data_IF_892324766140
#
_entry.id   IF_892324766140
#
_cell.length_a   1.000
_cell.length_b   1.000
_cell.length_c   1.000
_cell.angle_alpha   90.00
_cell.angle_beta   90.00
_cell.angle_gamma   90.00
#
_symmetry.space_group_name_H-M   'P 1'
#
loop_
_entity.id
_entity.type
_entity.pdbx_description
1 polymer ?
#
# COMPACT_ATOMS: atom_id res chain seq x y z
N UNK A 1 9.52 11.66 7.06
CA UNK A 1 8.98 9.71 7.15
C UNK A 1 9.18 9.11 8.25
N UNK A 2 8.66 8.03 8.98
CA UNK A 2 8.37 7.92 10.23
C UNK A 2 9.76 6.53 10.22
N UNK A 3 10.56 6.57 11.08
CA UNK A 3 11.05 5.49 10.84
C UNK A 3 10.54 4.18 11.62
N UNK A 4 9.85 4.18 12.52
CA UNK A 4 9.41 3.18 12.98
C UNK A 4 8.14 2.06 11.76
N UNK A 5 7.30 3.44 10.85
CA UNK A 5 6.69 2.76 10.17
C UNK A 5 7.78 2.07 8.90
N UNK A 6 9.01 2.46 8.37
CA UNK A 6 9.28 2.04 7.78
C UNK A 6 10.44 0.23 8.22
N UNK A 7 10.69 0.62 9.39
CA UNK A 7 11.39 -0.56 10.13
C UNK A 7 10.19 -2.04 10.23
N UNK A 8 9.06 -1.47 10.58
CA UNK A 8 7.82 -2.27 10.57
C UNK A 8 7.47 -3.08 9.44
N UNK A 9 7.49 -2.21 7.86
CA UNK A 9 7.22 -2.56 6.75
C UNK A 9 8.52 -3.21 6.45
N UNK A 10 9.85 -3.41 6.26
CA UNK A 10 11.05 -3.97 6.17
C UNK A 10 10.78 -5.12 6.73
N UNK A 11 10.52 -5.45 7.92
CA UNK A 11 10.75 -6.24 8.54
C UNK A 11 9.32 -7.61 8.52
N UNK A 12 7.90 -6.96 8.75
CA UNK A 12 6.88 -8.05 9.20
C UNK A 12 6.30 -7.77 7.68
N UNK A 13 6.29 -7.19 7.04
CA UNK A 13 5.52 -6.67 5.56
C UNK A 13 6.32 -7.30 4.38
N UNK A 14 7.19 -6.63 3.77
CA UNK A 14 7.70 -6.88 2.70
C UNK A 14 8.27 -8.63 2.10
N UNK A 15 8.90 -9.14 3.49
CA UNK A 15 9.02 -10.40 3.33
C UNK A 15 8.27 -11.20 3.04
N UNK A 16 6.92 -10.73 3.52
CA UNK A 16 5.14 -11.77 2.76
C UNK A 16 5.80 -11.88 1.25
N UNK A 17 6.03 -11.03 0.76
CA UNK A 17 6.20 -10.72 -0.91
C UNK A 17 7.57 -12.04 -1.83
N UNK A 18 7.70 -12.55 -1.10
CA UNK A 18 8.87 -13.57 -1.30
C UNK A 18 8.23 -14.95 -1.53
N UNK A 19 7.00 -15.21 -0.76
CA UNK A 19 5.93 -16.06 -1.18
C UNK A 19 5.34 -15.99 -3.08
N UNK A 20 5.59 -14.72 -3.46
CA UNK A 20 4.39 -14.67 -4.74
C UNK A 20 5.67 -14.34 -5.68
N UNK A 21 4.95 -14.66 -7.04
CA UNK A 21 5.49 -14.66 -8.24
C UNK A 21 6.69 -13.14 -8.57
N UNK A 22 7.39 -13.33 -9.24
CA UNK A 22 8.56 -12.41 -10.10
C UNK A 22 7.83 -11.01 -10.33
N UNK A 23 6.64 -11.21 -10.88
CA UNK A 23 5.71 -9.51 -10.99
C UNK A 23 5.68 -9.12 -10.01
N UNK A 24 5.41 -9.71 -8.79
CA UNK A 24 4.92 -9.07 -7.67
C UNK A 24 5.87 -9.12 -6.22
N UNK A 25 7.39 -9.72 -6.67
CA UNK A 25 7.89 -9.60 -5.75
C UNK A 25 8.21 -8.73 -4.80
N UNK A 26 9.19 -8.53 -3.72
CA UNK A 26 9.59 -7.64 -3.07
C UNK A 26 10.70 -6.47 -4.10
N UNK A 27 11.16 -6.94 -4.89
CA UNK A 27 11.84 -5.53 -5.90
C UNK A 27 10.46 -4.99 -6.85
N UNK A 28 9.19 -5.56 -7.30
CA UNK A 28 8.84 -4.59 -7.58
C UNK A 28 7.48 -4.03 -6.38
N UNK A 29 7.04 -4.40 -4.83
CA UNK A 29 7.23 -3.84 -4.20
C UNK A 29 7.55 -2.88 -3.73
N UNK A 30 9.31 -2.71 -3.65
CA UNK A 30 10.15 -1.65 -3.55
C UNK A 30 9.91 -1.16 -4.47
N UNK A 31 9.70 -1.54 -5.77
CA UNK A 31 9.63 0.04 -7.01
C UNK A 31 8.14 0.85 -6.57
N UNK A 32 7.40 -0.13 -6.57
CA UNK A 32 6.16 0.89 -5.88
C UNK A 32 6.01 1.78 -5.20
N UNK A 33 6.50 1.67 -4.40
CA UNK A 33 6.69 1.97 -3.06
C UNK A 33 7.59 3.05 -3.32
N UNK A 34 8.73 3.22 -3.80
CA UNK A 34 9.69 4.61 -4.51
C UNK A 34 8.45 5.53 -5.55
N UNK A 35 8.20 5.20 -6.30
CA UNK A 35 7.33 5.33 -6.85
C UNK A 35 6.18 6.57 -6.25
N UNK A 36 5.36 5.88 -5.38
CA UNK A 36 4.33 6.51 -4.63
C UNK A 36 5.57 7.53 -3.51
N UNK A 37 6.41 7.31 -2.82
CA UNK A 37 7.34 8.60 -2.39
C UNK A 37 7.27 9.26 -3.16
N UNK A 38 7.85 9.47 -4.16
CA UNK A 38 8.32 10.75 -4.91
C UNK A 38 6.88 11.21 -5.69
N UNK A 39 6.21 10.70 -5.82
CA UNK A 39 4.27 11.16 -6.45
C UNK A 39 4.12 12.15 -5.17
N UNK A 40 3.93 11.17 -3.83
CA UNK A 40 3.73 11.95 -2.25
C UNK A 40 4.82 13.15 -2.15
N UNK A 41 5.22 13.42 -2.51
CA UNK A 41 6.52 14.38 -2.43
C UNK A 41 6.48 15.66 -3.43
N UNK A 42 6.34 15.50 -4.33
CA UNK A 42 5.87 15.96 -5.27
C UNK A 42 4.72 16.86 -5.45
N UNK A 43 3.42 16.23 -4.88
CA UNK A 43 2.14 16.86 -4.39
C UNK A 43 2.01 17.38 -2.87
N UNK A 44 3.21 17.16 -2.23
CA UNK A 44 2.60 17.42 -1.11
C UNK A 44 1.87 16.31 -0.07
N UNK A 45 1.86 15.35 -0.42
CA UNK A 45 0.73 14.12 0.33
C UNK A 45 1.29 13.50 1.23
N UNK A 46 0.83 13.01 1.83
CA UNK A 46 1.33 12.37 2.99
C UNK A 46 2.50 11.06 3.08
N UNK A 47 3.66 11.08 2.73
CA UNK A 47 4.72 10.32 2.63
C UNK A 47 4.44 8.83 3.57
N UNK A 48 4.53 8.63 4.98
CA UNK A 48 3.74 7.65 5.54
C UNK A 48 2.66 6.59 5.26
N UNK A 49 1.49 7.52 4.75
CA UNK A 49 0.47 6.88 4.11
C UNK A 49 0.50 6.32 2.74
N UNK A 50 1.36 7.38 2.04
CA UNK A 50 2.02 6.54 0.59
C UNK A 50 2.77 5.08 0.99
N UNK A 51 3.74 5.27 1.75
CA UNK A 51 4.27 3.90 1.82
C UNK A 51 3.19 2.94 2.28
N UNK A 52 2.73 3.23 3.33
CA UNK A 52 1.75 1.64 3.74
C UNK A 52 0.74 1.40 2.62
N UNK A 53 0.54 1.99 1.84
CA UNK A 53 -0.62 1.76 0.64
C UNK A 53 0.19 0.67 -0.36
N UNK A 54 1.31 1.45 -0.67
CA UNK A 54 2.35 0.76 -1.21
C UNK A 54 2.72 -0.64 -0.77
N UNK A 55 2.79 -0.54 0.13
CA UNK A 55 3.37 -1.75 0.69
C UNK A 55 2.58 -2.93 1.17
N UNK A 56 1.56 -2.77 1.16
CA UNK A 56 -0.07 -3.59 1.29
C UNK A 56 -0.64 -3.77 -0.09
N UNK A 57 -0.18 -3.31 -1.05
CA UNK A 57 -1.06 -3.25 -1.98
C UNK A 57 -1.49 -4.49 -3.04
N UNK A 58 -0.22 -5.17 -2.69
CA UNK A 58 -0.70 -6.52 -3.77
C UNK A 58 -0.56 -7.85 -2.30
N UNK A 59 -1.25 -7.46 -1.24
CA UNK A 59 -0.43 -8.52 -0.32
C UNK A 59 -1.94 -9.48 -0.43
N UNK A 60 -3.07 -8.67 -0.77
CA UNK A 60 -3.98 -9.42 -1.03
C UNK A 60 -3.92 -10.72 -2.53
N UNK A 61 -2.70 -11.09 -3.22
CA UNK A 61 -2.02 -12.26 -3.93
C UNK A 61 -1.99 -13.65 -2.90
N UNK A 62 -2.16 -13.25 -1.57
CA UNK A 62 -2.03 -14.79 -0.99
C UNK A 62 -3.40 -15.18 -0.95
N UNK A 63 -4.42 -14.47 -1.16
CA UNK A 63 -5.64 -15.12 -1.78
C UNK A 63 -6.34 -15.23 -3.60
N UNK A 64 -7.56 -15.18 -3.58
CA UNK A 64 -7.55 -15.15 -5.07
C UNK A 64 -7.10 -14.18 -5.46
N UNK A 65 -6.68 -14.31 -7.15
CA UNK A 65 -5.87 -13.09 -8.15
C UNK A 65 -7.14 -12.14 -8.28
N UNK A 66 -8.01 -12.86 -8.66
CA UNK A 66 -9.51 -12.26 -8.94
C UNK A 66 -9.63 -10.66 -8.20
N UNK A 67 -9.29 -10.87 -7.00
CA UNK A 67 -10.10 -10.15 -5.96
C UNK A 67 -9.20 -9.59 -4.90
N UNK A 68 -7.79 -9.35 -5.63
CA UNK A 68 -6.57 -9.25 -4.75
C UNK A 68 -6.41 -7.71 -4.08
N UNK A 69 -6.88 -6.90 -4.70
CA UNK A 69 -7.22 -5.51 -4.37
C UNK A 69 -7.89 -5.54 -3.69
N UNK A 70 -8.81 -5.79 -3.20
CA UNK A 70 -10.11 -6.08 -2.33
C UNK A 70 -10.01 -6.42 -0.94
N UNK A 71 -9.41 -7.93 -1.46
CA UNK A 71 -8.38 -8.55 0.40
C UNK A 71 -7.03 -7.73 0.17
N UNK A 72 -6.44 -6.99 -0.43
CA UNK A 72 -5.34 -6.36 0.47
C UNK A 72 -5.69 -5.79 1.11
N UNK A 73 -7.01 -4.28 1.12
CA UNK A 73 -7.28 -3.45 1.65
C UNK A 73 -7.69 -3.89 2.74
N UNK A 74 -8.79 -5.13 2.80
CA UNK A 74 -8.64 -5.74 3.85
C UNK A 74 -8.07 -5.89 4.80
N UNK A 75 -6.66 -6.46 4.68
CA UNK A 75 -5.93 -7.03 5.24
C UNK A 75 -4.96 -5.83 5.89
N UNK A 76 -5.00 -4.89 4.94
CA UNK A 76 -4.89 -3.28 5.76
C UNK A 76 -5.45 -2.75 6.90
N UNK A 77 -7.08 -2.76 6.70
CA UNK A 77 -7.75 -2.48 7.78
C UNK A 77 -7.67 -3.04 9.07
N UNK A 78 -7.45 -4.34 8.54
CA UNK A 78 -7.80 -5.14 10.01
C UNK A 78 -6.42 -5.77 10.75
N UNK A 79 -5.22 -5.08 10.06
CA UNK A 79 -3.65 -5.10 10.31
C UNK A 79 -4.22 -3.92 11.83
N UNK A 80 -3.47 -4.62 13.37
CA UNK A 80 -4.08 -4.05 14.51
C UNK A 80 -2.88 -2.73 15.01
N UNK A 81 -1.99 -3.48 14.01
CA UNK A 81 -0.51 -2.83 14.14
C UNK A 81 -0.21 -1.18 14.11
N UNK A 82 -0.89 -1.10 12.74
CA UNK A 82 -1.25 0.23 11.96
C UNK A 82 -1.79 1.37 12.85
N UNK A 83 -2.59 0.49 14.02
CA UNK A 83 -3.53 1.43 14.28
C UNK A 83 -2.39 2.66 15.20
N UNK A 84 -1.34 2.60 15.74
CA UNK A 84 -0.40 2.70 16.21
C UNK A 84 0.35 3.84 15.54
N UNK A 85 -0.16 4.09 14.30
CA UNK A 85 0.52 5.46 13.69
C UNK A 85 -1.00 5.89 13.01
N UNK A 86 -2.25 5.24 12.86
CA UNK A 86 -2.69 6.25 11.92
C UNK A 86 -4.11 5.92 12.47
N UNK A 87 -5.07 7.25 12.36
CA UNK A 87 -6.51 7.03 12.64
C UNK A 87 -7.47 6.04 12.22
N UNK A 88 -8.92 5.94 12.70
CA UNK A 88 -9.41 5.05 12.09
C UNK A 88 -9.58 5.73 10.42
N UNK A 89 -10.21 6.88 10.46
CA UNK A 89 -10.74 7.76 9.14
C UNK A 89 -8.84 7.44 8.57
N UNK A 90 -8.08 8.11 8.46
CA UNK A 90 -6.92 7.68 7.89
C UNK A 90 -6.51 6.10 7.39
N UNK A 91 -6.81 4.66 8.21
CA UNK A 91 -7.09 3.60 7.43
C UNK A 91 -8.36 3.42 6.55
N UNK A 92 -9.08 3.83 6.92
CA UNK A 92 -10.50 3.94 5.62
C UNK A 92 -10.01 4.32 4.50
N UNK A 93 -9.40 5.35 4.48
CA UNK A 93 -8.62 6.14 3.39
C UNK A 93 -7.68 5.68 2.51
N UNK A 94 -6.89 4.85 3.54
CA UNK A 94 -5.61 3.90 2.91
C UNK A 94 -6.22 2.50 2.87
N UNK A 95 -7.33 2.14 3.18
CA UNK A 95 -7.88 0.99 2.27
C UNK A 95 -8.69 1.40 1.18
N UNK A 96 -9.52 2.19 0.99
CA UNK A 96 -9.76 2.80 -0.21
C UNK A 96 -9.07 2.96 -1.79
N UNK A 97 -8.02 3.37 -1.13
CA UNK A 97 -6.94 3.57 -1.66
C UNK A 97 -6.33 2.23 -2.61
N UNK A 98 -6.54 1.59 -1.65
CA UNK A 98 -5.84 -0.11 -2.01
C UNK A 98 -6.52 -0.76 -3.12
N UNK A 99 -7.83 -0.75 -2.24
CA UNK A 99 -9.18 -1.08 -3.34
C UNK A 99 -9.43 -0.82 -4.98
N UNK A 100 -8.77 0.72 -4.81
CA UNK A 100 -9.39 1.57 -6.26
C UNK A 100 -7.87 1.20 -7.36
N UNK A 101 -6.81 0.69 -6.42
CA UNK A 101 -5.53 -0.03 -7.48
C UNK A 101 -5.83 -0.23 -8.87
N UNK A 102 -6.89 -0.92 -8.96
CA UNK A 102 -7.06 -1.45 -10.49
C UNK A 102 -8.02 -0.57 -11.18
N UNK A 103 -8.53 0.97 -10.46
CA UNK A 103 -9.74 1.53 -10.97
C UNK A 103 -8.54 3.36 -10.28
N UNK A 104 -7.03 3.72 -10.40
CA UNK A 104 -6.65 4.42 -9.42
C UNK A 104 -7.34 5.83 -10.48
N UNK A 105 -7.35 5.71 -11.97
CA UNK A 105 -7.99 7.16 -13.04
C UNK A 105 -9.24 7.61 -12.52
N UNK A 106 -9.77 7.00 -11.44
CA UNK A 106 -11.69 7.02 -11.44
C UNK A 106 -11.92 7.92 -10.07
N UNK A 107 -10.97 8.47 -9.51
CA UNK A 107 -11.10 9.35 -8.70
C UNK A 107 -9.98 10.22 -8.67
N UNK A 108 -10.13 11.59 -8.43
CA UNK A 108 -9.78 13.20 -7.93
C UNK A 108 -8.15 13.01 -7.03
N UNK A 109 -8.81 12.19 -5.74
CA UNK A 109 -8.24 12.26 -4.57
C UNK A 109 -7.69 10.79 -4.60
N UNK A 110 -7.67 9.78 -5.22
CA UNK A 110 -7.01 8.37 -5.40
C UNK A 110 -5.91 8.41 -6.96
N UNK A 111 -6.26 10.10 -7.02
CA UNK A 111 -5.15 9.78 -8.66
C UNK A 111 -3.69 9.88 -8.38
N UNK A 112 -3.65 10.05 -7.14
CA UNK A 112 -1.85 10.39 -7.05
C UNK A 112 -1.08 8.82 -6.67
N UNK A 113 -2.24 7.62 -6.40
CA UNK A 113 -1.43 6.47 -6.16
C UNK A 113 -1.64 6.06 -8.38
N UNK A 114 -2.03 5.89 -8.83
CA UNK A 114 -2.47 5.93 -10.43
C UNK A 114 -1.29 5.37 -10.96
N UNK A 115 -0.14 5.96 -10.67
CA UNK A 115 1.14 5.57 -11.34
C UNK A 115 1.88 4.72 -10.80
N UNK A 116 1.38 4.03 -9.98
CA UNK A 116 1.66 2.99 -8.82
C UNK A 116 0.99 1.45 -9.79
N UNK A 117 -0.21 2.14 -10.22
CA UNK A 117 -0.72 0.94 -10.53
C UNK A 117 -0.37 0.19 -11.50
#
# INVERSE_FOLDING_TARGET
>A
MNLEIMNFIETEILPRYNDFDRAHSIRHATNVINNSLNLARNIGADEDMAYVIAAYHDLGLEGPRAIHHITSGKILITDARLRRWFSPEQLKIMKEAVEDHRACFKSTEKHLWKDCC
#
